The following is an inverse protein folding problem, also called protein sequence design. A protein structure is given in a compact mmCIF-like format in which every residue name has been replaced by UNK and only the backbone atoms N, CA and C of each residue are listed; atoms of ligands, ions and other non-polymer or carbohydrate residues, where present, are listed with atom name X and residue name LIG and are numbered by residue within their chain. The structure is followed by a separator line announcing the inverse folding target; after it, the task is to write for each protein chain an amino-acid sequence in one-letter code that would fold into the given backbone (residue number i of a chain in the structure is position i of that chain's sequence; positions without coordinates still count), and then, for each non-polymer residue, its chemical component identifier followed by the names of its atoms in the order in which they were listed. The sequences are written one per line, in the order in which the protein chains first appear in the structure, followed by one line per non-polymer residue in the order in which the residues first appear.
data_IF_135389609175
#
_entry.id   IF_135389609175
#
_cell.length_a   1.000
_cell.length_b   1.000
_cell.length_c   1.000
_cell.angle_alpha   90.00
_cell.angle_beta   90.00
_cell.angle_gamma   90.00
#
_symmetry.space_group_name_H-M   'P 1'
#
loop_
_entity.id
_entity.type
_entity.pdbx_description
1 polymer ?
#
# COMPACT_ATOMS: atom_id res chain seq x y z
N UNK A 1 -1.70 18.79 4.87
CA UNK A 1 -1.73 19.50 3.88
C UNK A 1 -3.37 20.08 3.94
N UNK A 2 -4.51 19.40 3.68
CA UNK A 2 -5.73 19.99 4.22
C UNK A 2 -5.72 21.37 4.97
N UNK A 3 -5.48 21.30 5.87
CA UNK A 3 -5.65 22.43 6.90
C UNK A 3 -4.77 23.68 6.90
N UNK A 4 -3.45 23.83 6.32
CA UNK A 4 -2.42 24.74 5.72
C UNK A 4 -3.57 25.22 4.48
N UNK A 5 -4.01 24.40 3.34
CA UNK A 5 -4.34 24.82 2.49
C UNK A 5 -5.32 25.47 2.31
N UNK A 6 -6.56 25.20 3.41
CA UNK A 6 -7.37 25.68 3.79
C UNK A 6 -7.46 27.36 4.56
N UNK A 7 -6.54 27.54 5.37
CA UNK A 7 -5.97 28.22 6.29
C UNK A 7 -5.01 29.74 5.33
N UNK A 8 -4.68 29.35 4.21
CA UNK A 8 -3.75 29.66 3.05
C UNK A 8 -5.47 30.31 2.33
N UNK A 9 -6.37 29.85 1.86
CA UNK A 9 -7.67 30.09 1.54
C UNK A 9 -8.02 30.95 2.10
N UNK A 10 -8.20 30.91 3.06
CA UNK A 10 -8.89 32.09 4.02
C UNK A 10 -8.48 33.43 4.42
N UNK A 11 -6.88 33.46 3.55
CA UNK A 11 -6.40 34.66 3.65
C UNK A 11 -5.09 34.42 4.02
N UNK A 12 -4.26 33.53 4.83
CA UNK A 12 -2.99 33.51 5.41
C UNK A 12 -2.56 33.06 4.74
N UNK A 13 -1.93 33.41 3.55
CA UNK A 13 -0.92 32.93 2.76
C UNK A 13 0.46 32.65 2.90
N UNK A 14 1.19 32.97 3.91
CA UNK A 14 2.12 32.54 5.01
C UNK A 14 2.11 31.26 4.70
N UNK A 15 1.03 30.41 5.01
CA UNK A 15 1.32 28.96 4.99
C UNK A 15 0.92 27.97 3.80
N UNK A 16 1.42 28.79 2.85
CA UNK A 16 1.87 28.05 1.58
C UNK A 16 3.54 27.59 1.74
N UNK A 17 4.11 28.31 2.86
CA UNK A 17 5.57 28.04 2.88
C UNK A 17 5.45 26.33 3.58
N UNK A 18 4.88 26.41 4.62
CA UNK A 18 5.06 25.12 5.55
C UNK A 18 4.23 23.86 4.56
N UNK A 19 3.37 23.98 3.07
CA UNK A 19 2.55 23.51 2.29
C UNK A 19 4.12 22.93 1.51
N UNK A 20 5.17 23.79 1.31
CA UNK A 20 6.25 23.01 0.25
C UNK A 20 7.04 22.28 1.35
N UNK A 21 7.33 22.49 2.34
CA UNK A 21 8.16 21.94 3.54
C UNK A 21 7.13 20.48 3.35
N UNK A 22 5.76 20.45 3.69
CA UNK A 22 5.16 19.27 4.17
C UNK A 22 5.28 18.32 2.44
N UNK A 23 5.43 19.32 1.75
CA UNK A 23 5.32 18.11 0.09
C UNK A 23 6.91 17.52 0.26
N UNK A 24 7.76 18.73 0.40
CA UNK A 24 9.77 17.72 0.52
C UNK A 24 9.38 16.65 1.02
N UNK A 25 9.01 16.45 2.36
CA UNK A 25 8.85 15.52 3.37
C UNK A 25 8.38 14.26 2.57
N UNK A 26 7.17 14.65 2.30
CA UNK A 26 6.26 13.32 1.73
C UNK A 26 7.00 12.64 0.23
N UNK A 27 7.44 13.85 -0.54
CA UNK A 27 8.12 13.36 -1.42
C UNK A 27 9.61 12.52 -1.29
N UNK A 28 10.09 12.45 -0.23
CA UNK A 28 11.37 12.05 0.45
C UNK A 28 10.49 10.29 1.35
N UNK A 29 9.64 10.56 1.53
CA UNK A 29 8.97 9.59 2.13
C UNK A 29 8.20 8.91 1.74
N UNK A 30 7.46 8.68 0.60
CA UNK A 30 6.87 7.72 -0.26
C UNK A 30 6.12 8.30 -2.08
N UNK A 31 6.33 7.40 -2.15
CA UNK A 31 6.10 7.16 -3.55
C UNK A 31 4.21 8.12 -4.15
N UNK A 32 3.58 8.41 -2.96
CA UNK A 32 2.12 9.05 -3.33
C UNK A 32 2.46 10.78 -3.40
N UNK A 33 3.66 10.91 -3.68
CA UNK A 33 3.69 12.53 -3.59
C UNK A 33 3.05 13.39 -4.77
N UNK A 34 2.52 12.93 -5.55
CA UNK A 34 1.87 12.91 -6.52
C UNK A 34 0.31 13.87 -5.94
N UNK A 35 -0.23 13.53 -5.01
CA UNK A 35 -1.40 13.61 -4.54
C UNK A 35 -1.12 14.96 -3.46
N UNK A 36 -0.12 15.32 -2.91
CA UNK A 36 0.47 16.77 -2.29
C UNK A 36 0.27 17.69 -2.91
N UNK A 37 0.65 17.02 -4.82
CA UNK A 37 0.94 18.26 -6.05
C UNK A 37 -0.57 18.35 -6.13
N UNK A 38 -1.61 17.53 -6.46
CA UNK A 38 -2.82 17.38 -6.82
C UNK A 38 -3.62 18.21 -5.80
N UNK A 39 -3.40 18.25 -4.41
CA UNK A 39 -4.27 18.87 -3.66
C UNK A 39 -3.87 20.47 -3.65
N UNK A 40 -2.63 20.87 -3.81
CA UNK A 40 -2.21 22.09 -3.67
C UNK A 40 -2.63 22.95 -5.04
N UNK A 41 -2.53 22.07 -6.36
CA UNK A 41 -2.76 22.57 -7.43
C UNK A 41 -4.48 22.82 -7.80
N UNK A 42 -5.33 21.71 -7.04
CA UNK A 42 -6.76 22.06 -7.00
C UNK A 42 -7.27 23.55 -5.72
N UNK A 43 -6.68 23.61 -4.78
CA UNK A 43 -6.78 24.86 -4.07
C UNK A 43 -6.27 26.03 -5.13
N UNK A 44 -5.29 26.15 -5.56
CA UNK A 44 -4.68 26.93 -6.60
C UNK A 44 -5.91 27.01 -7.35
N UNK A 45 -6.00 26.41 -8.22
CA UNK A 45 -6.94 26.45 -9.33
C UNK A 45 -8.63 26.80 -8.84
N UNK A 46 -8.76 26.65 -7.78
CA UNK A 46 -10.27 26.81 -7.00
C UNK A 46 -10.00 28.31 -6.50
N UNK A 47 -8.79 28.94 -5.98
CA UNK A 47 -9.05 30.22 -5.66
C UNK A 47 -8.68 30.80 -7.43
N UNK A 48 -8.19 30.68 -8.60
CA UNK A 48 -7.97 31.63 -9.67
C UNK A 48 -9.80 31.94 -10.37
N UNK A 49 -10.14 30.36 -10.19
CA UNK A 49 -11.93 29.88 -10.26
C UNK A 49 -12.70 31.02 -10.22
N UNK A 50 -12.48 31.08 -8.41
CA UNK A 50 -13.31 32.04 -7.69
C UNK A 50 -13.01 33.46 -8.10
N UNK A 51 -12.16 34.08 -8.12
CA UNK A 51 -11.85 35.00 -8.95
C UNK A 51 -12.19 35.67 -10.39
N UNK A 52 -12.10 34.72 -11.33
CA UNK A 52 -12.71 34.49 -12.55
C UNK A 52 -14.04 34.94 -12.32
N UNK A 53 -14.90 33.77 -11.61
CA UNK A 53 -16.61 33.97 -11.52
C UNK A 53 -17.19 34.87 -10.82
N UNK A 54 -16.33 35.35 -9.86
CA UNK A 54 -17.11 36.30 -8.99
C UNK A 54 -16.31 37.48 -8.06
N UNK A 55 -14.83 37.72 -8.86
CA UNK A 55 -13.95 38.77 -8.65
C UNK A 55 -14.46 39.85 -8.86
N UNK A 56 -15.11 41.19 -8.57
CA UNK A 56 -14.97 42.50 -9.47
C UNK A 56 -13.91 43.13 -10.17
N UNK A 57 -12.75 43.06 -9.74
CA UNK A 57 -11.54 43.61 -10.52
C UNK A 57 -10.17 42.49 -9.96
N UNK A 58 -9.84 41.82 -10.76
CA UNK A 58 -8.37 41.98 -10.85
C UNK A 58 -7.49 41.80 -9.26
N UNK A 59 -7.64 41.35 -8.58
CA UNK A 59 -6.98 40.85 -7.20
C UNK A 59 -5.24 39.56 -7.80
N UNK A 60 -5.47 39.71 -8.65
CA UNK A 60 -4.19 39.20 -9.43
C UNK A 60 -2.94 38.95 -8.64
N UNK A 61 -2.75 39.56 -7.87
CA UNK A 61 -1.61 39.86 -6.88
C UNK A 61 -1.67 38.76 -5.87
N UNK A 62 -3.05 38.28 -5.36
CA UNK A 62 -3.73 37.28 -4.19
C UNK A 62 -3.19 35.57 -4.90
N UNK A 63 -3.01 35.53 -6.31
CA UNK A 63 -3.05 34.40 -7.44
C UNK A 63 -1.62 34.13 -7.13
N UNK A 64 -0.69 34.99 -6.93
CA UNK A 64 1.22 34.94 -7.16
C UNK A 64 1.63 33.88 -6.70
N UNK A 65 1.09 34.18 -4.92
CA UNK A 65 1.37 33.04 -3.83
C UNK A 65 1.21 31.64 -4.49
N UNK A 66 -0.09 31.77 -5.08
CA UNK A 66 -0.67 30.48 -5.08
C UNK A 66 0.16 29.51 -6.26
N UNK A 67 0.20 30.62 -6.89
CA UNK A 67 1.42 29.93 -8.60
C UNK A 67 2.57 29.59 -7.98
N UNK A 68 3.80 30.54 -7.51
CA UNK A 68 4.73 29.99 -6.44
C UNK A 68 4.37 29.09 -6.12
N UNK A 69 3.71 28.39 -5.21
CA UNK A 69 3.71 27.60 -4.09
C UNK A 69 2.99 26.44 -5.06
N UNK A 70 2.81 26.14 -6.21
CA UNK A 70 2.17 25.58 -7.29
C UNK A 70 3.50 24.54 -7.89
N UNK A 71 4.44 25.86 -8.49
CA UNK A 71 5.70 25.89 -8.92
C UNK A 71 6.83 24.95 -8.12
N UNK A 72 6.48 25.54 -7.05
CA UNK A 72 7.28 24.92 -5.86
C UNK A 72 7.02 23.58 -5.74
N UNK A 73 5.64 23.27 -5.00
CA UNK A 73 5.55 21.65 -5.13
C UNK A 73 5.87 20.95 -5.82
N UNK A 74 5.60 21.45 -7.03
CA UNK A 74 6.18 20.53 -8.27
C UNK A 74 7.93 20.76 -8.62
N UNK A 75 8.79 22.18 -8.25
CA UNK A 75 9.76 21.43 -8.36
C UNK A 75 10.36 20.56 -7.09
N UNK A 76 9.78 20.73 -6.28
CA UNK A 76 10.26 19.95 -4.73
C UNK A 76 10.51 18.72 -4.83
N UNK A 77 9.85 18.01 -5.85
CA UNK A 77 9.81 16.28 -5.76
C UNK A 77 10.92 15.44 -6.57
N UNK A 78 11.82 16.97 -7.06
CA UNK A 78 12.45 16.49 -7.94
C UNK A 78 13.84 16.50 -6.67
N UNK A 79 13.61 16.72 -5.60
CA UNK A 79 14.80 16.83 -4.36
C UNK A 79 14.90 15.26 -3.80
N UNK A 80 14.22 14.60 -4.25
CA UNK A 80 14.28 13.25 -3.74
C UNK A 80 15.59 12.26 -4.18
N UNK A 81 15.77 11.43 -3.45
CA UNK A 81 17.54 10.62 -3.73
C UNK A 81 17.08 10.43 -5.01
N UNK A 82 15.94 9.76 -5.74
CA UNK A 82 15.95 9.70 -7.07
C UNK A 82 15.97 10.55 -8.18
N UNK A 83 16.32 11.81 -7.87
CA UNK A 83 15.53 12.92 -8.60
C UNK A 83 14.84 12.96 -9.82
N UNK A 84 15.17 12.99 -10.83
CA UNK A 84 14.23 12.91 -12.44
C UNK A 84 13.55 12.04 -12.51
N UNK A 85 14.28 10.21 -12.51
CA UNK A 85 13.58 8.94 -12.35
C UNK A 85 12.72 9.01 -11.50
N UNK A 86 12.86 9.47 -10.37
CA UNK A 86 11.68 9.46 -8.98
C UNK A 86 10.76 10.39 -9.56
N UNK A 87 10.72 11.27 -10.06
CA UNK A 87 9.71 12.11 -10.65
C UNK A 87 8.93 11.35 -11.66
N UNK A 88 9.53 11.07 -12.55
CA UNK A 88 9.07 10.09 -13.47
C UNK A 88 8.28 8.96 -13.18
N UNK A 89 8.90 8.47 -12.32
CA UNK A 89 8.18 7.04 -12.04
C UNK A 89 6.56 6.81 -11.48
N UNK A 90 5.76 7.71 -10.93
CA UNK A 90 3.99 7.73 -11.29
C UNK A 90 3.70 7.23 -12.56
N UNK A 91 4.38 8.38 -13.44
CA UNK A 91 3.86 8.12 -15.00
C UNK A 91 4.24 6.56 -15.42
N UNK A 92 5.67 6.07 -15.09
CA UNK A 92 5.23 4.75 -14.90
C UNK A 92 4.30 3.46 -14.83
N UNK A 93 4.46 3.81 -13.16
CA UNK A 93 3.28 3.05 -12.57
C UNK A 93 1.83 3.23 -13.16
N UNK A 94 1.17 4.60 -13.92
CA UNK A 94 0.26 4.61 -14.27
C UNK A 94 0.02 4.12 -15.67
N UNK A 95 1.21 3.93 -16.27
CA UNK A 95 1.79 2.88 -17.19
C UNK A 95 0.77 1.10 -17.23
N UNK A 96 1.11 0.70 -16.01
CA UNK A 96 1.72 -0.11 -15.75
C UNK A 96 -0.23 -0.65 -15.20
N UNK A 97 -0.71 0.11 -14.57
CA UNK A 97 -1.82 -0.15 -13.74
C UNK A 97 -2.74 0.19 -14.81
N UNK A 98 -2.55 1.15 -15.90
CA UNK A 98 -4.01 1.26 -16.24
C UNK A 98 -3.65 0.15 -17.75
N UNK A 99 -2.97 -0.83 -17.75
CA UNK A 99 -2.66 -1.62 -19.40
C UNK A 99 -3.78 -2.82 -18.64
N UNK A 100 -4.57 -3.42 -18.83
CA UNK A 100 -5.14 -4.57 -18.81
C UNK A 100 -4.13 -5.87 -18.51
N UNK A 101 -3.58 -5.99 -19.00
CA UNK A 101 -2.81 -6.95 -19.52
C UNK A 101 -1.46 -7.58 -18.56
N UNK A 102 -1.12 -6.82 -17.78
CA UNK A 102 -0.02 -7.01 -16.81
C UNK A 102 -0.29 -8.31 -15.78
N UNK A 103 0.90 -8.72 -15.97
CA UNK A 103 0.52 -9.92 -15.07
C UNK A 103 -0.04 -9.20 -14.05
N UNK A 104 0.44 -8.33 -13.50
CA UNK A 104 0.60 -7.63 -11.85
C UNK A 104 -1.18 -7.74 -11.53
N UNK A 105 -1.94 -7.04 -12.79
CA UNK A 105 -3.62 -7.02 -12.15
C UNK A 105 -4.50 -8.25 -12.16
N UNK A 106 -3.57 -9.15 -13.07
CA UNK A 106 -4.17 -10.35 -12.95
C UNK A 106 -3.91 -11.11 -11.84
N UNK A 107 -2.70 -11.02 -11.09
CA UNK A 107 -2.50 -12.23 -9.81
C UNK A 107 -2.29 -11.47 -8.48
N UNK A 108 -2.28 -10.26 -8.64
CA UNK A 108 -2.64 -9.75 -6.66
C UNK A 108 -3.66 -9.26 -6.71
N UNK A 109 -4.07 -9.65 -5.44
CA UNK A 109 -5.42 -9.29 -5.36
C UNK A 109 -5.85 -7.75 -4.91
N UNK A 110 -5.10 -7.23 -4.10
CA UNK A 110 -4.93 -5.19 -4.04
C UNK A 110 -5.06 -4.71 -5.05
N UNK A 111 -4.78 -5.50 -6.35
CA UNK A 111 -5.32 -4.36 -7.66
C UNK A 111 -6.42 -4.67 -8.03
N UNK A 112 -7.12 -5.98 -7.87
CA UNK A 112 -8.47 -6.22 -7.94
C UNK A 112 -9.76 -4.94 -7.84
N UNK A 113 -10.23 -5.04 -8.71
CA UNK A 113 -11.77 -4.24 -8.37
C UNK A 113 -12.31 -4.16 -7.57
N UNK A 114 -12.92 -3.31 -6.76
CA UNK A 114 -13.66 -3.71 -5.35
C UNK A 114 -14.98 -4.54 -5.32
N UNK A 115 -15.35 -4.48 -6.89
CA UNK A 115 -16.70 -5.33 -7.13
C UNK A 115 -16.08 -6.62 -7.51
N UNK A 116 -15.29 -7.29 -7.53
CA UNK A 116 -14.36 -8.61 -8.10
C UNK A 116 -14.61 -9.79 -7.07
N UNK A 117 -15.00 -9.40 -6.17
CA UNK A 117 -15.75 -10.45 -5.14
C UNK A 117 -16.72 -9.92 -4.18
N UNK A 118 -17.48 -10.27 -3.18
CA UNK A 118 -18.36 -9.96 -2.61
C UNK A 118 -17.72 -9.67 -0.95
N UNK A 119 -16.47 -9.94 -0.59
CA UNK A 119 -15.81 -9.90 0.09
C UNK A 119 -14.72 -8.41 0.23
N UNK A 120 -14.32 -8.03 -0.59
CA UNK A 120 -13.75 -6.80 -1.54
C UNK A 120 -14.48 -5.89 -1.46
N UNK A 121 -16.14 -6.05 -1.95
CA UNK A 121 -17.22 -5.38 -2.00
C UNK A 121 -17.88 -5.01 -0.66
N UNK A 122 -17.68 -6.03 0.61
CA UNK A 122 -17.83 -5.44 1.84
C UNK A 122 -17.02 -4.44 2.64
N UNK A 123 -15.85 -4.84 2.32
CA UNK A 123 -14.47 -3.90 2.41
C UNK A 123 -14.43 -2.42 2.30
N UNK A 124 -14.98 -2.65 1.34
CA UNK A 124 -14.94 -1.04 0.26
C UNK A 124 -16.33 -0.37 0.79
N UNK A 125 -17.08 -0.84 1.39
CA UNK A 125 -18.63 -0.27 1.65
C UNK A 125 -18.75 1.26 1.83
N UNK A 126 -17.98 1.47 3.03
CA UNK A 126 -17.31 2.50 3.70
C UNK A 126 -17.09 3.63 2.95
N UNK A 127 -15.98 2.96 2.03
CA UNK A 127 -15.78 4.27 0.96
C UNK A 127 -16.24 4.26 -0.09
N UNK A 128 -17.28 3.44 -0.76
CA UNK A 128 -18.59 3.24 -1.65
C UNK A 128 -19.55 4.41 -1.09
N UNK A 129 -19.97 4.71 0.23
CA UNK A 129 -20.37 5.70 0.84
C UNK A 129 -19.62 6.79 0.62
N UNK A 130 -19.11 6.97 1.23
CA UNK A 130 -17.97 8.27 1.53
C UNK A 130 -17.46 9.13 0.16
N UNK A 131 -17.14 8.20 -0.99
CA UNK A 131 -17.09 9.12 -1.96
C UNK A 131 -18.32 9.64 -2.56
N UNK A 132 -19.40 8.77 -2.87
CA UNK A 132 -20.48 10.06 -3.54
C UNK A 132 -20.97 11.40 -2.57
N UNK A 133 -20.71 10.77 -0.81
CA UNK A 133 -21.29 11.85 -0.30
C UNK A 133 -19.90 13.04 -0.01
N UNK A 134 -19.15 12.66 -0.13
CA UNK A 134 -17.91 13.82 -0.22
C UNK A 134 -17.90 14.58 -1.20
N UNK A 135 -18.31 13.79 -2.50
CA UNK A 135 -17.91 14.48 -4.16
C UNK A 135 -19.48 15.23 -4.03
N UNK A 136 -20.26 14.65 -3.50
CA UNK A 136 -22.41 16.02 -2.99
C UNK A 136 -21.87 16.93 -2.73
N UNK A 137 -20.89 17.46 -0.92
CA UNK A 137 -20.69 17.90 -0.80
C UNK A 137 -20.25 19.01 -1.05
N UNK A 138 -19.67 19.09 -2.36
CA UNK A 138 -18.66 20.13 -2.86
C UNK A 138 -19.88 20.81 -3.91
N UNK A 139 -20.90 20.20 -4.36
CA UNK A 139 -21.90 21.12 -4.92
C UNK A 139 -22.70 21.58 -3.93
N UNK A 140 -23.15 21.49 -2.89
CA UNK A 140 -24.33 21.60 -2.04
C UNK A 140 -23.44 23.06 -1.14
N UNK A 141 -22.50 23.74 -1.47
CA UNK A 141 -21.50 24.34 -0.83
C UNK A 141 -21.94 25.88 -1.62
N UNK A 142 -23.21 26.12 -2.09
CA UNK A 142 -23.33 26.98 -2.33
C UNK A 142 -22.68 28.28 -3.47
N UNK A 143 -22.84 29.05 -2.97
CA UNK A 143 -22.04 30.09 -3.90
C UNK A 143 -20.56 30.01 -4.17
N UNK A 144 -19.50 29.20 -3.46
CA UNK A 144 -18.27 28.89 -3.62
C UNK A 144 -18.26 27.82 -4.19
N UNK A 145 -18.17 27.13 -5.60
CA UNK A 145 -18.13 25.90 -6.03
C UNK A 145 -16.69 25.67 -5.70
N UNK A 146 -16.30 24.38 -5.73
CA UNK A 146 -14.60 24.01 -5.46
C UNK A 146 -14.56 22.84 -7.15
N UNK A 147 -15.19 23.32 -8.02
CA UNK A 147 -14.79 22.66 -9.33
C UNK A 147 -13.21 21.37 -9.11
N UNK A 148 -12.09 22.00 -9.17
CA UNK A 148 -11.08 21.01 -8.56
C UNK A 148 -10.76 20.41 -7.76
N UNK A 149 -11.03 21.18 -6.93
CA UNK A 149 -11.10 19.71 -5.68
C UNK A 149 -12.14 18.60 -5.97
N UNK A 150 -13.41 18.79 -6.22
CA UNK A 150 -14.62 18.08 -6.73
C UNK A 150 -13.40 16.82 -7.62
N UNK A 151 -13.43 17.22 -8.52
CA UNK A 151 -12.22 16.44 -9.33
C UNK A 151 -11.20 15.67 -8.54
N UNK A 152 -10.33 16.01 -8.24
CA UNK A 152 -9.39 15.72 -7.76
C UNK A 152 -10.42 14.13 -6.59
N UNK A 153 -11.06 14.84 -6.31
CA UNK A 153 -12.05 13.46 -5.32
C UNK A 153 -12.56 12.48 -6.19
N UNK A 154 -13.13 13.06 -7.36
CA UNK A 154 -13.78 12.10 -8.45
C UNK A 154 -12.54 11.26 -9.19
N UNK A 155 -11.42 11.81 -9.43
CA UNK A 155 -10.10 11.62 -9.47
C UNK A 155 -9.64 9.32 -8.77
N UNK A 156 -9.81 10.19 -7.63
CA UNK A 156 -9.32 9.41 -6.40
C UNK A 156 -10.72 8.27 -5.96
N UNK A 157 -11.66 8.48 -5.87
CA UNK A 157 -12.71 7.72 -6.20
C UNK A 157 -12.86 6.40 -6.92
N UNK A 158 -12.21 7.42 -8.26
CA UNK A 158 -12.69 6.23 -8.92
C UNK A 158 -11.36 5.47 -9.36
N UNK A 159 -9.93 5.80 -9.05
CA UNK A 159 -9.01 4.96 -8.79
C UNK A 159 -9.58 3.46 -7.09
N UNK A 160 -9.80 4.19 -6.37
CA UNK A 160 -9.96 3.52 -4.76
C UNK A 160 -11.49 2.43 -5.48
N UNK A 161 -12.22 2.93 -6.56
CA UNK A 161 -13.12 1.95 -7.13
C UNK A 161 -11.76 0.81 -8.13
N UNK A 162 -11.10 1.12 -9.03
CA UNK A 162 -10.54 0.11 -10.00
C UNK A 162 -9.30 -0.92 -9.13
N UNK A 163 -8.77 -0.30 -8.05
CA UNK A 163 -8.02 -1.04 -7.15
C UNK A 163 -8.14 -0.95 -5.67
N UNK A 164 -8.85 -2.13 -4.82
CA UNK A 164 -9.10 -1.78 -3.68
C UNK A 164 -7.87 -1.10 -2.34
N UNK A 165 -6.56 -2.06 -3.20
CA UNK A 165 -5.71 -0.93 -2.92
C UNK A 165 -5.14 0.61 -2.67
N UNK A 166 -6.53 0.86 -3.53
CA UNK A 166 -6.68 2.97 -3.56
C UNK A 166 -7.44 2.82 -2.41
N UNK A 167 -8.49 2.47 -1.91
CA UNK A 167 -9.13 3.22 -0.95
C UNK A 167 -8.66 3.72 0.26
N UNK A 168 -7.39 3.48 0.53
CA UNK A 168 -7.03 4.05 2.01
C UNK A 168 -6.73 5.24 1.34
N UNK A 169 -6.09 5.89 0.53
CA UNK A 169 -5.24 6.92 -0.04
C UNK A 169 -6.67 7.82 -0.45
N UNK A 170 -7.71 7.49 -1.30
CA UNK A 170 -8.97 7.91 -1.75
C UNK A 170 -9.77 8.33 -0.35
N UNK A 171 -9.45 7.48 0.90
CA UNK A 171 -10.44 7.53 1.61
C UNK A 171 -10.19 8.83 2.83
N UNK A 172 -8.77 8.84 2.80
CA UNK A 172 -7.67 10.08 2.99
C UNK A 172 -8.74 11.54 2.68
N UNK A 173 -8.19 11.18 1.26
CA UNK A 173 -8.21 13.08 0.65
C UNK A 173 -9.66 12.93 0.72
N UNK A 174 -10.74 12.26 0.42
CA UNK A 174 -12.42 12.37 0.47
C UNK A 174 -12.74 12.60 2.04
N UNK A 175 -12.31 12.31 2.66
CA UNK A 175 -12.22 12.04 3.55
C UNK A 175 -12.62 14.11 4.45
N UNK A 176 -11.07 14.25 4.06
CA UNK A 176 -10.73 15.54 3.79
C UNK A 176 -11.49 16.63 3.22
N UNK A 177 -11.66 16.33 2.26
CA UNK A 177 -13.02 16.96 1.19
C UNK A 177 -14.11 17.14 1.97
N UNK A 178 -14.85 16.12 2.51
CA UNK A 178 -16.02 15.80 3.17
C UNK A 178 -15.68 17.29 4.43
N UNK A 179 -14.59 17.00 5.22
CA UNK A 179 -14.50 17.76 6.37
C UNK A 179 -14.35 19.12 6.18
N UNK A 180 -13.69 19.87 5.01
CA UNK A 180 -13.41 21.39 4.59
C UNK A 180 -14.83 21.69 4.06
N UNK A 181 -15.80 21.12 3.84
CA UNK A 181 -17.01 21.23 3.26
C UNK A 181 -18.36 21.38 4.34
N UNK A 182 -18.01 20.69 5.48
CA UNK A 182 -18.74 20.93 6.65
C UNK A 182 -19.29 21.95 7.33
N UNK A 183 -18.25 22.71 7.01
CA UNK A 183 -18.62 24.56 7.91
C UNK A 183 -19.69 24.78 7.21
N UNK A 184 -19.51 24.75 6.04
CA UNK A 184 -20.12 25.78 4.89
C UNK A 184 -22.08 25.50 5.04
N UNK A 185 -21.87 24.00 5.35
CA UNK A 185 -23.39 23.66 5.67
C UNK A 185 -23.98 23.79 6.59
N UNK A 186 -23.11 23.90 8.18
CA UNK A 186 -23.69 23.96 9.20
C UNK A 186 -24.05 26.05 9.50
N UNK A 187 -23.11 26.96 8.94
CA UNK A 187 -23.45 28.18 8.72
C UNK A 187 -24.58 28.57 8.28
N UNK A 188 -25.70 27.70 7.54
CA UNK A 188 -27.15 28.11 7.13
C UNK A 188 -27.98 27.40 8.20
N UNK A 189 -27.45 26.85 8.88
CA UNK A 189 -28.69 26.49 10.15
C UNK A 189 -28.45 26.87 11.43
N UNK A 190 -27.14 28.50 11.70
CA UNK A 190 -26.95 28.49 12.53
C UNK A 190 -27.81 28.52 14.32
N UNK A 191 -27.71 28.25 15.42
CA UNK A 191 -28.86 28.51 16.18
C UNK A 191 -28.89 27.47 17.14
N UNK A 192 -29.47 26.35 16.32
CA UNK A 192 -29.57 24.82 17.20
C UNK A 192 -28.68 23.92 16.91
N UNK A 193 -27.68 24.09 16.12
CA UNK A 193 -26.95 22.94 15.42
C UNK A 193 -25.72 22.78 16.37
N UNK A 194 -25.39 24.09 16.92
CA UNK A 194 -23.70 23.76 17.65
C UNK A 194 -23.44 23.11 18.96
N UNK A 195 -24.65 22.99 19.46
CA UNK A 195 -24.10 21.68 20.98
C UNK A 195 -24.56 20.61 19.67
N UNK A 196 -25.10 20.05 18.64
CA UNK A 196 -24.89 19.01 18.14
C UNK A 196 -23.30 18.91 17.07
N UNK A 197 -23.10 20.10 16.68
CA UNK A 197 -21.51 19.93 16.09
C UNK A 197 -20.59 19.89 17.24
N UNK A 198 -20.38 19.98 18.41
CA UNK A 198 -19.76 19.39 19.64
C UNK A 198 -19.79 18.25 19.71
N UNK A 199 -20.59 18.03 19.91
CA UNK A 199 -21.86 16.84 20.10
C UNK A 199 -21.61 15.88 19.25
N UNK A 200 -21.54 15.98 17.94
CA UNK A 200 -20.92 15.09 16.60
C UNK A 200 -19.07 14.85 16.88
N UNK A 201 -18.57 16.34 17.15
CA UNK A 201 -17.29 16.30 17.45
C UNK A 201 -16.50 15.07 18.46
N UNK A 202 -17.25 15.64 19.33
CA UNK A 202 -16.84 15.12 20.34
C UNK A 202 -17.46 13.13 20.20
N UNK A 203 -18.29 13.00 19.92
CA UNK A 203 -18.86 12.03 19.60
C UNK A 203 -17.63 11.03 18.10
N UNK A 204 -17.27 11.74 17.72
CA UNK A 204 -16.13 11.36 16.60
C UNK A 204 -14.76 11.04 17.17
N UNK A 205 -14.57 11.99 18.10
CA UNK A 205 -13.17 11.87 19.20
C UNK A 205 -12.90 10.14 19.69
N UNK A 206 -14.36 10.03 20.30
CA UNK A 206 -14.79 9.54 21.09
C UNK A 206 -14.96 7.83 20.45
N UNK A 207 -15.41 7.94 19.28
CA UNK A 207 -15.78 6.95 18.07
C UNK A 207 -14.31 6.28 17.86
N UNK A 208 -13.76 7.42 17.61
CA UNK A 208 -11.77 7.39 17.24
C UNK A 208 -11.36 6.66 18.06
N UNK A 209 -11.15 7.17 19.34
CA UNK A 209 -10.68 6.56 20.67
C UNK A 209 -11.26 5.57 20.72
N UNK A 210 -12.58 4.81 20.68
CA UNK A 210 -12.73 3.73 20.91
C UNK A 210 -12.64 2.67 19.54
N UNK A 211 -12.76 3.24 18.19
CA UNK A 211 -11.86 2.16 17.61
C UNK A 211 -10.71 2.15 17.78
N UNK A 212 -9.68 3.25 18.15
CA UNK A 212 -8.34 3.09 18.57
C UNK A 212 -7.98 2.02 19.45
N UNK A 213 -9.17 2.15 20.43
CA UNK A 213 -8.96 1.06 21.55
C UNK A 213 -9.20 -0.19 21.07
N UNK A 214 -10.12 -0.21 20.47
CA UNK A 214 -10.86 -1.53 19.58
C UNK A 214 -9.24 -2.18 19.16
N UNK A 215 -8.99 -0.92 17.87
CA UNK A 215 -7.66 -1.46 17.20
C UNK A 215 -6.35 -2.01 18.12
N UNK A 216 -6.71 -1.68 19.47
CA UNK A 216 -6.01 -1.94 20.57
C UNK A 216 -6.21 -3.26 21.14
N UNK A 217 -7.18 -3.96 21.18
CA UNK A 217 -7.23 -4.76 22.22
C UNK A 217 -8.50 -6.13 21.55
N UNK A 218 -8.59 -5.80 19.94
CA UNK A 218 -9.74 -6.64 19.40
C UNK A 218 -8.66 -7.14 18.00
N UNK A 219 -8.84 -8.62 17.66
CA UNK A 219 -8.07 -8.48 16.36
C UNK A 219 -8.40 -7.57 15.18
N UNK A 220 -7.95 -6.46 14.57
CA UNK A 220 -7.93 -5.76 14.49
C UNK A 220 -8.44 -5.83 12.35
N UNK A 221 -7.59 -7.36 11.92
CA UNK A 221 -9.24 -7.75 10.82
C UNK A 221 -10.01 -8.81 11.18
N UNK A 222 -10.89 -8.83 11.71
CA UNK A 222 -12.01 -9.43 11.29
C UNK A 222 -12.23 -10.42 10.24
N UNK A 223 -12.31 -9.76 9.42
CA UNK A 223 -12.68 -9.79 7.78
C UNK A 223 -11.71 -11.04 7.45
N UNK A 224 -10.96 -11.14 7.43
CA UNK A 224 -9.96 -11.82 7.11
C UNK A 224 -8.84 -13.18 7.73
N UNK A 225 -10.19 -13.58 9.41
CA UNK A 225 -10.03 -14.45 10.12
C UNK A 225 -8.13 -14.48 10.75
N UNK A 226 -7.34 -13.23 10.26
CA UNK A 226 -5.91 -13.41 11.10
C UNK A 226 -6.13 -12.47 12.21
N UNK A 227 -5.52 -13.09 13.53
CA UNK A 227 -5.46 -12.63 14.12
C UNK A 227 -4.18 -11.86 14.92
N UNK A 228 -4.11 -10.75 13.99
CA UNK A 228 -2.61 -9.45 14.54
C UNK A 228 -3.31 -8.72 16.02
N UNK A 229 -2.61 -9.19 17.06
CA UNK A 229 -3.02 -8.78 17.80
C UNK A 229 -1.91 -7.10 17.61
N UNK A 230 -2.52 -6.41 18.69
CA UNK A 230 -1.94 -4.69 18.95
C UNK A 230 -0.43 -4.81 19.86
N UNK A 231 0.63 -4.40 19.11
CA UNK A 231 1.76 -4.46 20.07
C UNK A 231 3.03 -3.89 18.92
N UNK A 232 4.04 -3.75 19.57
CA UNK A 232 5.77 -3.41 18.69
C UNK A 232 6.41 -4.59 17.86
N UNK A 233 5.54 -5.63 18.09
CA UNK A 233 6.38 -6.77 17.96
C UNK A 233 6.00 -7.22 16.49
N UNK A 234 6.40 -8.74 15.69
CA UNK A 234 6.28 -8.99 15.03
C UNK A 234 5.66 -10.30 15.07
N UNK A 235 4.58 -9.97 13.86
CA UNK A 235 3.75 -11.21 13.85
C UNK A 235 4.19 -12.44 13.06
N UNK A 236 4.99 -13.23 14.39
CA UNK A 236 5.99 -14.42 13.45
C UNK A 236 5.76 -15.15 12.55
N UNK A 237 4.32 -16.00 12.24
CA UNK A 237 3.36 -16.21 11.42
C UNK A 237 3.64 -15.86 9.96
N UNK A 238 4.02 -14.77 10.21
CA UNK A 238 3.83 -13.97 8.37
C UNK A 238 5.37 -13.77 7.74
N UNK A 239 6.59 -14.33 8.83
CA UNK A 239 7.96 -14.64 8.91
C UNK A 239 8.61 -15.73 8.89
N UNK A 240 8.91 -16.34 8.12
CA UNK A 240 9.77 -17.59 8.23
C UNK A 240 11.13 -17.21 8.86
N UNK A 241 11.14 -16.79 10.43
CA UNK A 241 12.10 -16.89 11.20
C UNK A 241 13.26 -17.91 11.43
N UNK A 242 12.63 -18.75 12.12
CA UNK A 242 13.56 -20.11 11.65
C UNK A 242 13.78 -20.70 10.68
N UNK A 243 13.39 -20.53 9.55
CA UNK A 243 13.83 -20.67 8.30
C UNK A 243 15.39 -19.94 7.87
N UNK A 244 15.09 -18.91 8.54
CA UNK A 244 16.63 -17.98 8.34
C UNK A 244 17.23 -18.15 9.27
N UNK A 245 16.86 -18.67 10.45
CA UNK A 245 17.76 -18.92 11.75
C UNK A 245 18.80 -20.17 10.81
N UNK A 246 18.11 -21.20 10.50
CA UNK A 246 18.75 -22.47 9.94
C UNK A 246 19.85 -21.90 8.94
N UNK A 247 19.10 -21.22 7.65
CA UNK A 247 19.75 -20.83 6.75
C UNK A 247 21.08 -20.03 7.08
N UNK A 248 21.12 -19.22 8.22
CA UNK A 248 22.71 -18.73 8.75
C UNK A 248 23.16 -19.45 9.53
N UNK A 249 22.71 -20.35 10.38
CA UNK A 249 23.60 -21.46 10.93
C UNK A 249 24.23 -22.71 10.19
N UNK A 250 23.61 -22.88 9.05
CA UNK A 250 23.85 -23.60 8.06
C UNK A 250 25.70 -22.61 6.94
N UNK A 251 25.37 -21.33 7.54
CA UNK A 251 26.37 -20.79 6.39
C UNK A 251 25.82 -20.95 4.91
N UNK A 252 24.84 -20.96 4.78
CA UNK A 252 23.62 -20.80 3.57
C UNK A 252 24.08 -19.60 2.99
N UNK A 253 24.86 -19.91 1.19
CA UNK A 253 25.08 -18.85 0.04
C UNK A 253 24.27 -19.40 -1.31
N UNK A 254 23.77 -18.42 -2.34
CA UNK A 254 23.13 -18.56 -3.79
C UNK A 254 21.69 -18.41 -3.31
N UNK A 255 21.42 -19.04 -4.65
CA UNK A 255 19.90 -18.83 -5.12
C UNK A 255 19.21 -19.42 -3.75
N UNK A 256 17.72 -18.58 -3.04
CA UNK A 256 16.62 -18.96 -2.90
C UNK A 256 15.18 -18.87 -3.41
N UNK A 257 14.86 -20.24 -3.90
CA UNK A 257 12.95 -20.25 -4.15
C UNK A 257 12.40 -19.61 -3.17
N UNK A 258 11.17 -19.14 -3.38
CA UNK A 258 10.51 -18.50 -2.16
C UNK A 258 9.44 -17.55 -2.70
N UNK A 259 8.11 -17.81 -1.81
CA UNK A 259 7.40 -16.66 -2.28
C UNK A 259 7.25 -15.24 -2.23
N UNK A 260 6.81 -14.64 -3.05
CA UNK A 260 6.74 -12.97 -3.01
C UNK A 260 7.07 -12.31 -2.08
N UNK A 261 5.75 -12.62 -1.16
CA UNK A 261 5.80 -11.94 -0.17
C UNK A 261 7.07 -11.88 0.75
N UNK A 262 7.21 -13.54 1.22
CA UNK A 262 8.91 -13.37 1.76
C UNK A 262 10.09 -12.96 1.43
N UNK A 263 10.18 -12.80 0.55
CA UNK A 263 11.47 -12.37 -0.38
C UNK A 263 11.87 -10.73 0.37
N UNK A 264 11.76 -9.78 0.47
CA UNK A 264 11.64 -8.94 1.28
C UNK A 264 12.47 -8.82 2.59
N UNK A 265 11.47 -10.03 3.47
CA UNK A 265 12.21 -10.53 5.05
C UNK A 265 13.66 -11.38 4.36
N UNK A 266 13.42 -11.89 3.67
CA UNK A 266 14.74 -13.28 3.27
C UNK A 266 16.13 -11.75 2.60
N UNK A 267 15.78 -10.97 1.83
CA UNK A 267 16.40 -10.00 1.84
C UNK A 267 17.38 -9.29 2.49
N UNK A 268 15.99 -8.60 3.49
CA UNK A 268 16.78 -8.34 4.64
C UNK A 268 17.50 -8.65 5.66
N UNK A 269 17.30 -10.11 5.90
CA UNK A 269 17.97 -10.82 6.75
C UNK A 269 19.43 -11.52 6.13
N UNK A 270 19.30 -11.51 5.05
CA UNK A 270 20.80 -12.55 4.50
C UNK A 270 21.53 -11.64 3.27
N UNK A 271 21.27 -10.66 2.66
CA UNK A 271 21.59 -10.10 2.41
C UNK A 271 23.54 -9.71 2.28
N UNK A 272 24.36 -9.87 1.55
CA UNK A 272 24.69 -9.92 0.16
C UNK A 272 24.33 -11.31 -0.16
N UNK A 273 24.46 -12.50 0.57
CA UNK A 273 24.83 -13.23 0.57
C UNK A 273 23.35 -14.62 -0.28
N UNK A 274 22.48 -14.51 0.36
CA UNK A 274 21.31 -14.76 -0.29
C UNK A 274 20.37 -13.76 -1.67
N UNK A 275 20.25 -14.44 -2.75
CA UNK A 275 19.65 -14.43 -3.83
C UNK A 275 18.42 -14.72 -4.18
N UNK A 276 16.94 -13.94 -3.26
CA UNK A 276 16.21 -14.22 -3.27
C UNK A 276 15.01 -14.64 -4.78
N UNK A 277 14.17 -15.63 -5.40
CA UNK A 277 13.90 -15.31 -6.31
C UNK A 277 12.53 -14.62 -6.77
N UNK A 278 11.82 -14.00 -6.19
CA UNK A 278 10.88 -12.73 -5.96
C UNK A 278 10.75 -12.32 -4.83
N UNK A 279 10.47 -11.28 -4.87
CA UNK A 279 9.84 -9.77 -3.85
C UNK A 279 8.49 -9.41 -4.30
N UNK A 280 8.18 -8.73 -3.04
CA UNK A 280 6.89 -7.91 -3.29
C UNK A 280 6.79 -6.88 -3.78
N UNK A 281 7.85 -5.93 -4.22
CA UNK A 281 8.60 -4.61 -4.04
C UNK A 281 8.38 -5.10 -5.65
N UNK A 282 7.56 -5.05 -6.85
CA UNK A 282 7.13 -5.23 -7.86
C UNK A 282 8.33 -4.68 -8.83
N UNK A 283 8.97 -3.58 -8.26
CA UNK A 283 10.08 -2.37 -9.16
C UNK A 283 11.60 -3.27 -9.24
N UNK A 284 11.46 -4.39 -8.66
CA UNK A 284 12.73 -4.73 -8.03
C UNK A 284 13.67 -5.28 -8.72
N UNK A 285 12.37 -6.87 -8.68
CA UNK A 285 12.21 -8.24 -10.07
C UNK A 285 11.71 -8.31 -11.62
N UNK A 286 10.50 -7.05 -11.75
CA UNK A 286 9.92 -6.76 -12.76
C UNK A 286 9.07 -7.55 -13.13
N UNK A 287 7.87 -8.07 -14.42
CA UNK A 287 7.46 -8.81 -14.38
C UNK A 287 7.17 -10.32 -14.67
N UNK A 288 8.80 -10.63 -15.36
CA UNK A 288 8.94 -12.43 -15.23
C UNK A 288 9.53 -12.63 -13.94
N UNK A 289 9.56 -11.72 -12.71
CA UNK A 289 10.03 -12.64 -11.51
C UNK A 289 8.55 -13.19 -11.05
N UNK A 290 7.39 -12.23 -11.31
CA UNK A 290 6.23 -12.65 -10.79
C UNK A 290 5.84 -14.02 -11.33
N UNK A 291 5.86 -14.01 -12.70
CA UNK A 291 5.45 -15.45 -13.76
C UNK A 291 6.47 -16.10 -13.37
N UNK A 292 7.86 -16.53 -12.79
CA UNK A 292 8.23 -17.20 -12.56
C UNK A 292 8.37 -17.93 -11.21
N UNK A 293 7.68 -17.19 -10.47
CA UNK A 293 6.65 -17.64 -8.99
C UNK A 293 5.87 -17.88 -9.22
N UNK A 294 4.93 -17.73 -9.80
CA UNK A 294 3.36 -18.47 -10.24
C UNK A 294 3.65 -19.35 -10.89
N UNK A 295 5.00 -20.03 -12.03
CA UNK A 295 4.82 -20.77 -12.67
C UNK A 295 5.08 -21.87 -11.63
N UNK A 296 6.32 -21.48 -11.02
CA UNK A 296 6.85 -22.67 -10.26
C UNK A 296 5.93 -23.27 -8.39
N UNK A 297 4.61 -22.08 -8.54
CA UNK A 297 3.99 -22.77 -7.57
C UNK A 297 2.74 -23.73 -8.18
N UNK A 298 2.45 -24.11 -9.22
CA UNK A 298 1.93 -24.47 -9.73
C UNK A 298 2.40 -26.11 -10.83
N UNK A 299 3.62 -26.05 -11.33
CA UNK A 299 4.33 -27.23 -11.48
C UNK A 299 5.86 -27.25 -11.05
N UNK A 300 6.09 -29.13 -10.13
CA UNK A 300 7.37 -29.07 -9.91
C UNK A 300 8.16 -28.92 -11.24
N UNK A 301 7.99 -29.45 -12.43
CA UNK A 301 8.70 -29.50 -13.90
C UNK A 301 9.07 -27.76 -14.14
N UNK A 302 8.17 -26.93 -13.61
CA UNK A 302 8.81 -25.42 -13.54
C UNK A 302 9.66 -25.74 -12.35
N UNK A 303 9.05 -25.43 -11.61
CA UNK A 303 10.30 -25.18 -10.25
C UNK A 303 11.87 -26.27 -10.01
N UNK A 304 11.86 -27.39 -10.80
CA UNK A 304 13.34 -28.01 -10.89
C UNK A 304 13.78 -26.92 -11.95
N UNK A 305 13.12 -26.65 -13.46
CA UNK A 305 13.88 -25.50 -14.32
C UNK A 305 14.37 -24.22 -13.84
N UNK A 306 13.63 -23.42 -13.19
CA UNK A 306 13.64 -22.17 -12.45
C UNK A 306 15.12 -22.64 -11.23
N UNK A 307 14.77 -23.76 -10.36
CA UNK A 307 15.91 -24.22 -9.68
C UNK A 307 17.77 -23.84 -9.90
N UNK A 308 17.67 -25.05 -11.36
CA UNK A 308 18.62 -24.74 -12.60
C UNK A 308 19.03 -23.33 -12.77
N UNK A 309 17.90 -22.53 -13.42
CA UNK A 309 18.31 -21.10 -13.90
C UNK A 309 18.68 -20.15 -13.34
N UNK A 310 17.92 -20.31 -12.04
CA UNK A 310 18.67 -19.32 -10.96
C UNK A 310 19.88 -20.03 -10.15
N UNK A 311 20.03 -21.25 -10.19
CA UNK A 311 20.53 -21.58 -9.37
C UNK A 311 20.66 -21.47 -7.66
N UNK A 312 19.85 -21.91 -7.86
CA UNK A 312 18.66 -22.04 -6.24
C UNK A 312 18.89 -23.77 -5.69
N UNK A 313 19.75 -23.55 -4.53
CA UNK A 313 20.32 -24.82 -4.12
C UNK A 313 19.28 -25.07 -2.46
N UNK A 314 18.29 -23.48 -2.57
CA UNK A 314 17.41 -23.82 -1.21
C UNK A 314 15.89 -23.38 -1.83
N UNK A 315 15.01 -23.58 -1.17
CA UNK A 315 13.44 -23.28 -1.20
C UNK A 315 12.71 -23.05 0.11
N UNK A 316 12.66 -21.90 0.10
CA UNK A 316 11.42 -21.59 1.58
C UNK A 316 10.37 -21.03 1.51
N UNK A 317 9.16 -22.67 1.36
CA UNK A 317 7.96 -22.53 0.78
C UNK A 317 7.21 -22.12 2.57
N UNK A 318 5.98 -21.57 1.85
CA UNK A 318 4.65 -21.05 2.89
C UNK A 318 4.05 -22.76 2.72
N UNK A 319 3.40 -22.75 4.24
CA UNK A 319 2.13 -23.58 4.12
C UNK A 319 1.09 -23.16 4.23
N UNK A 320 0.59 -22.01 3.53
CA UNK A 320 -0.13 -20.83 3.36
C UNK A 320 -0.72 -21.33 1.65
N UNK A 321 -2.16 -21.94 1.23
CA UNK A 321 -2.71 -21.12 -0.38
C UNK A 321 -2.05 -20.28 -0.10
N UNK A 322 -1.38 -20.02 -2.02
CA UNK A 322 -1.86 -21.28 -2.36
C UNK A 322 -0.32 -21.79 -2.73
N UNK A 323 0.36 -21.86 -1.88
CA UNK A 323 1.70 -22.81 -1.69
C UNK A 323 1.59 -24.12 -1.48
N UNK A 324 0.40 -24.66 -0.10
CA UNK A 324 0.30 -25.72 0.16
C UNK A 324 0.27 -26.90 -0.92
N UNK A 325 -0.26 -26.61 -2.25
CA UNK A 325 -0.13 -28.00 -3.27
C UNK A 325 1.87 -28.24 -3.88
N UNK A 326 2.61 -27.30 -3.72
CA UNK A 326 3.73 -26.95 -4.48
C UNK A 326 4.75 -27.45 -2.97
N UNK A 327 3.93 -27.26 -1.62
CA UNK A 327 4.76 -28.17 -0.37
C UNK A 327 4.97 -29.47 -0.48
N UNK A 328 3.26 -29.74 -0.56
CA UNK A 328 3.48 -31.06 -0.68
C UNK A 328 4.27 -32.05 -1.60
N UNK A 329 4.27 -31.54 -3.11
CA UNK A 329 4.67 -32.18 -4.07
C UNK A 329 6.10 -32.18 -3.92
N UNK A 330 6.42 -30.89 -3.32
CA UNK A 330 8.01 -30.85 -2.67
C UNK A 330 8.53 -32.13 -1.98
N UNK A 331 7.60 -32.12 -0.91
CA UNK A 331 7.67 -33.50 0.23
C UNK A 331 7.71 -35.06 -0.63
N UNK A 332 7.37 -35.27 -1.30
CA UNK A 332 7.39 -36.28 -2.39
C UNK A 332 8.58 -36.39 -3.71
N UNK A 333 9.27 -34.92 -3.91
CA UNK A 333 10.00 -35.65 -4.77
C UNK A 333 11.64 -35.61 -3.96
N UNK A 334 12.07 -36.58 -4.57
CA UNK A 334 13.30 -36.95 -4.09
C UNK A 334 14.75 -35.79 -4.05
N UNK A 335 14.48 -35.49 -5.37
CA UNK A 335 15.25 -34.21 -5.25
C UNK A 335 15.33 -33.12 -4.05
N UNK A 336 14.56 -32.91 -3.83
CA UNK A 336 14.44 -31.83 -2.65
C UNK A 336 13.94 -32.50 -0.87
N UNK A 337 14.82 -31.73 -0.25
CA UNK A 337 14.83 -32.53 1.14
C UNK A 337 14.56 -31.25 2.44
N UNK A 338 13.04 -31.75 3.21
CA UNK A 338 12.67 -31.03 3.69
C UNK A 338 13.81 -30.84 5.84
N UNK A 339 14.49 -29.69 5.47
CA UNK A 339 15.13 -29.68 6.63
C UNK A 339 14.56 -28.72 8.12
N UNK A 340 13.84 -27.97 7.46
CA UNK A 340 13.12 -27.47 8.91
C UNK A 340 11.64 -26.70 8.45
N UNK A 341 10.80 -26.79 9.75
CA UNK A 341 9.40 -26.82 9.29
C UNK A 341 8.94 -25.71 10.82
N UNK A 342 8.29 -24.83 10.35
CA UNK A 342 7.22 -23.92 11.32
C UNK A 342 6.48 -23.56 11.04
N UNK A 343 5.36 -22.53 11.96
CA UNK A 343 4.18 -21.99 11.61
C UNK A 343 4.06 -21.30 10.34
N UNK A 344 5.22 -20.35 9.98
CA UNK A 344 5.54 -19.58 9.02
C UNK A 344 5.72 -19.97 7.47
N UNK A 345 6.76 -21.55 7.53
CA UNK A 345 7.02 -22.01 6.32
C UNK A 345 7.92 -23.14 6.57
N UNK A 346 8.67 -23.88 5.37
CA UNK A 346 9.35 -24.96 5.26
C UNK A 346 10.88 -24.55 4.89
N UNK A 347 12.01 -25.00 4.95
CA UNK A 347 13.24 -25.11 4.40
C UNK A 347 13.55 -26.35 3.79
N UNK A 348 13.39 -26.53 2.54
CA UNK A 348 13.80 -27.48 1.27
C UNK A 348 15.51 -27.04 0.91
N UNK A 349 16.39 -28.24 1.01
CA UNK A 349 17.63 -28.45 0.28
C UNK A 349 17.40 -29.43 -0.67
N UNK A 350 18.10 -29.06 -1.88
CA UNK A 350 18.20 -29.71 -3.32
C UNK A 350 19.28 -30.87 -3.30
N UNK A 351 19.28 -32.03 -3.66
CA UNK A 351 20.33 -33.18 -3.30
C UNK A 351 21.36 -32.53 -4.04
N UNK A 352 21.96 -32.94 -4.36
CA UNK A 352 23.62 -32.72 -5.33
C UNK A 352 23.95 -31.14 -5.35
N UNK A 353 23.48 -30.37 -4.67
CA UNK A 353 23.92 -28.80 -4.30
C UNK A 353 25.25 -28.53 -3.57
N UNK A 354 26.05 -29.66 -3.03
CA UNK A 354 26.66 -29.37 -2.20
C UNK A 354 26.37 -29.32 -0.37
N UNK A 355 25.48 -29.42 -0.16
CA UNK A 355 24.67 -29.68 0.51
C UNK A 355 24.30 -30.60 1.68
N UNK A 356 25.06 -32.23 1.20
CA UNK A 356 24.57 -33.01 1.35
C UNK A 356 25.09 -33.60 3.12
N UNK A 357 25.86 -33.45 3.23
CA UNK A 357 26.51 -33.12 4.60
C UNK A 357 25.04 -32.98 5.62
N UNK A 358 24.36 -31.58 5.36
CA UNK A 358 23.70 -30.91 6.01
C UNK A 358 22.41 -31.59 6.09
N UNK A 359 21.88 -31.94 4.82
CA UNK A 359 20.67 -32.78 4.38
C UNK A 359 21.17 -34.10 5.31
N UNK A 360 21.88 -34.82 5.28
CA UNK A 360 21.95 -35.86 6.46
C UNK A 360 21.75 -35.67 7.58
N UNK A 361 22.16 -34.49 8.12
CA UNK A 361 21.88 -34.30 9.79
C UNK A 361 20.91 -33.97 9.57
N UNK A 362 19.84 -33.16 9.08
CA UNK A 362 18.42 -32.30 9.35
C UNK A 362 17.47 -32.51 8.77
N UNK A 363 17.60 -33.52 7.96
CA UNK A 363 16.38 -34.51 7.21
C UNK A 363 15.53 -34.67 8.53
N UNK A 364 14.06 -34.18 8.22
CA UNK A 364 13.36 -34.56 8.70
C UNK A 364 12.32 -35.85 7.97
N UNK A 365 12.70 -36.90 8.65
CA UNK A 365 12.06 -37.86 8.04
C UNK A 365 10.43 -38.29 7.59
N UNK A 366 9.38 -37.94 9.34
CA UNK A 366 8.49 -37.99 9.23
C UNK A 366 8.04 -36.65 9.52
N UNK A 367 7.70 -35.48 8.35
CA UNK A 367 6.93 -34.20 8.50
C UNK A 367 5.55 -33.94 9.00
N UNK A 368 4.71 -35.39 8.85
CA UNK A 368 3.01 -34.99 9.53
C UNK A 368 3.48 -35.06 10.94
N UNK A 369 3.96 -35.94 11.78
CA UNK A 369 4.41 -35.99 13.28
C UNK A 369 4.54 -34.77 13.94
N UNK A 370 4.94 -33.57 13.29
CA UNK A 370 5.30 -32.33 13.74
C UNK A 370 4.14 -31.61 14.04
N UNK A 371 3.67 -31.52 15.64
CA UNK A 371 2.38 -30.90 16.12
C UNK A 371 2.74 -29.57 16.18
N UNK A 372 1.64 -28.59 15.27
CA UNK A 372 2.43 -26.75 14.95
C UNK A 372 1.60 -26.36 16.29
N UNK A 373 2.60 -26.56 17.47
CA UNK A 373 2.04 -25.84 19.10
C UNK A 373 1.90 -24.30 18.68
#
# INVERSE_FOLDING_TARGET
MFFLLERARAGRLTLLVPVILVQLLFANSEGLWPIGVGLTWSYGLDAAFAEWRYGQRAEWRRLAPWAAAMAAVALVNLLQPYGWRGFTFPFVLLTEVLHPGTAHKNVIGEFAPVHANSSLLRMALPFLILAPVALASVFFRGKQPRPFLALLGLLLAGLGVSAVRNIGVGGVVLGGILMVQLPGWWARGAGRIERWTRAAGLAAVALAAVFSLLALTAPTRWWDSTYRKPGLGVYEKDFPAASVGLLKEIGYRGGIINPEWMGGYLIWSGWPEWKVLADSRMEVGGEQAILYCFKVYNSMDAMTAVAVTFDANAAVMSLRPPYTEVFRQMLSDRRWVLVQVDRGGGVFLRRDSGWDREIERLEIKDPLGYEFE
#
